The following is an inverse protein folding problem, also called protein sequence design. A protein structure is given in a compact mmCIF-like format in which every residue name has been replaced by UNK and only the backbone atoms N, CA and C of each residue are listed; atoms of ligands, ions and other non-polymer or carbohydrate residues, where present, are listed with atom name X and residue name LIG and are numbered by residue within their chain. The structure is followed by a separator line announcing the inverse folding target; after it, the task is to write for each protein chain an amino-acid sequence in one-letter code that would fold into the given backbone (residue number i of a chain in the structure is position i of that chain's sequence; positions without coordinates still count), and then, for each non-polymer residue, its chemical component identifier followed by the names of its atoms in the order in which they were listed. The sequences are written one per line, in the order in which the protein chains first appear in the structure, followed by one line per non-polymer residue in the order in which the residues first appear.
data_IF_187419958619
#
_entry.id   IF_187419958619
#
_cell.length_a   1.000
_cell.length_b   1.000
_cell.length_c   1.000
_cell.angle_alpha   90.00
_cell.angle_beta   90.00
_cell.angle_gamma   90.00
#
_symmetry.space_group_name_H-M   'P 1'
#
loop_
_entity.id
_entity.type
_entity.pdbx_description
1 polymer ?
#
# COMPACT_ATOMS: atom_id res chain seq x y z
N UNK A 1 12.19 -6.56 5.54
CA UNK A 1 12.55 -6.47 4.35
C UNK A 1 11.64 -6.36 3.39
N UNK A 2 10.45 -7.23 3.37
CA UNK A 2 9.74 -7.63 2.02
C UNK A 2 9.07 -6.67 1.72
N UNK A 3 8.95 -5.20 2.64
CA UNK A 3 7.87 -3.96 2.20
C UNK A 3 9.06 -3.29 1.61
N UNK A 4 10.20 -2.84 2.02
CA UNK A 4 11.55 -2.72 1.45
C UNK A 4 11.67 -2.95 0.40
N UNK A 5 12.15 -4.00 -0.35
CA UNK A 5 12.61 -4.62 -1.42
C UNK A 5 11.45 -4.37 -2.28
N UNK A 6 10.01 -4.97 -2.15
CA UNK A 6 8.65 -4.40 -2.91
C UNK A 6 8.99 -3.13 -3.53
N UNK A 7 8.60 -2.10 -2.64
CA UNK A 7 8.67 -1.25 -3.30
C UNK A 7 9.95 -0.37 -4.40
N UNK A 8 11.26 -0.93 -3.68
CA UNK A 8 12.37 -0.91 -4.99
C UNK A 8 12.09 -1.23 -6.09
N UNK A 9 11.84 -2.66 -6.02
CA UNK A 9 11.89 -3.42 -7.21
C UNK A 9 10.70 -2.52 -7.99
N UNK A 10 9.41 -2.55 -7.64
CA UNK A 10 8.25 -1.59 -7.97
C UNK A 10 8.75 -0.21 -8.83
N UNK A 11 9.80 0.57 -7.94
CA UNK A 11 10.06 1.78 -8.25
C UNK A 11 10.84 1.86 -9.98
N UNK A 12 12.20 0.10 -9.58
CA UNK A 12 12.97 0.22 -10.62
C UNK A 12 12.07 -0.45 -11.83
N UNK A 13 11.16 -1.02 -11.92
CA UNK A 13 10.71 -1.46 -12.93
C UNK A 13 9.63 0.07 -13.50
N UNK A 14 9.29 0.83 -12.51
CA UNK A 14 8.45 2.05 -13.35
C UNK A 14 9.52 2.91 -13.73
N UNK A 15 10.72 3.22 -13.27
CA UNK A 15 11.91 4.11 -13.78
C UNK A 15 11.62 5.46 -13.38
N UNK A 16 11.07 5.41 -11.65
CA UNK A 16 10.79 6.45 -10.96
C UNK A 16 11.51 6.60 -9.74
N UNK A 17 11.15 7.76 -9.03
CA UNK A 17 12.13 7.91 -7.50
C UNK A 17 11.71 9.33 -7.38
N UNK A 18 11.52 9.50 -6.02
CA UNK A 18 10.82 10.90 -5.09
C UNK A 18 12.33 11.75 -5.10
N UNK A 19 13.40 11.65 -5.60
CA UNK A 19 14.17 13.01 -5.88
C UNK A 19 13.75 13.45 -7.21
N UNK A 20 13.63 12.85 -8.34
CA UNK A 20 13.41 13.02 -9.11
C UNK A 20 12.25 13.50 -9.69
N UNK A 21 11.82 14.90 -10.68
CA UNK A 21 10.53 14.84 -11.23
C UNK A 21 9.62 15.41 -10.27
N UNK A 22 8.23 15.37 -10.07
CA UNK A 22 7.35 16.09 -9.62
C UNK A 22 7.08 14.72 -7.76
N UNK A 23 6.90 15.14 -6.70
CA UNK A 23 6.69 14.44 -5.74
C UNK A 23 5.30 13.92 -6.06
N UNK A 24 5.34 12.43 -5.35
CA UNK A 24 4.36 11.77 -5.90
C UNK A 24 3.11 11.16 -4.36
N UNK A 25 2.04 11.93 -4.06
CA UNK A 25 1.54 11.75 -3.16
C UNK A 25 1.20 9.61 -2.83
N UNK A 26 1.76 9.48 -1.68
CA UNK A 26 1.98 7.77 -1.38
C UNK A 26 0.43 8.09 -0.11
N UNK A 27 0.38 6.59 0.02
CA UNK A 27 -0.68 6.57 0.82
C UNK A 27 -0.44 5.20 1.21
N UNK A 28 -0.25 4.24 2.25
CA UNK A 28 -0.28 3.18 3.00
C UNK A 28 -0.75 2.83 3.52
N UNK A 29 -1.83 1.31 2.98
CA UNK A 29 -2.83 0.76 4.11
C UNK A 29 -1.59 0.64 5.17
N UNK A 30 -2.10 0.32 6.29
CA UNK A 30 -1.09 -0.33 7.54
C UNK A 30 -0.40 -0.12 7.55
N UNK A 31 0.26 -0.21 9.01
CA UNK A 31 1.18 -0.39 9.94
C UNK A 31 2.17 -1.21 10.11
N UNK A 32 2.66 -2.02 9.58
CA UNK A 32 2.76 -3.73 10.27
C UNK A 32 4.46 -3.61 10.32
N UNK A 33 4.86 -4.46 10.18
CA UNK A 33 6.70 -4.26 9.79
C UNK A 33 6.84 -4.37 8.59
N UNK A 34 6.26 -4.64 7.85
CA UNK A 34 5.62 -4.34 6.50
C UNK A 34 6.16 -3.39 5.72
N UNK A 35 4.80 -2.68 6.36
CA UNK A 35 5.12 -1.16 6.07
C UNK A 35 5.76 -0.05 6.29
N UNK A 36 6.32 -0.57 7.51
CA UNK A 36 7.54 0.16 8.04
C UNK A 36 8.44 0.08 6.93
N UNK A 37 8.84 -0.92 6.43
CA UNK A 37 10.15 -1.16 5.30
C UNK A 37 9.70 -0.63 4.51
N UNK A 38 8.40 -0.44 3.90
CA UNK A 38 7.69 -0.05 2.43
C UNK A 38 7.96 1.53 2.66
N UNK A 39 8.00 2.25 3.88
CA UNK A 39 7.63 3.15 4.31
C UNK A 39 9.32 4.10 4.35
N UNK A 40 10.44 3.45 4.87
CA UNK A 40 11.64 3.65 4.65
C UNK A 40 12.36 3.56 3.32
N UNK A 41 11.91 2.62 2.63
CA UNK A 41 12.31 2.52 1.37
C UNK A 41 11.71 4.23 0.39
N UNK A 42 10.63 4.62 0.84
CA UNK A 42 10.08 5.77 -0.25
C UNK A 42 10.33 6.65 0.37
N UNK A 43 10.61 6.42 1.80
CA UNK A 43 11.82 8.28 2.54
C UNK A 43 13.29 7.78 1.68
N UNK A 44 14.21 6.77 1.87
CA UNK A 44 15.00 6.58 1.29
C UNK A 44 15.17 6.63 -0.33
N UNK A 45 14.56 6.94 -1.06
CA UNK A 45 13.89 7.63 -2.11
C UNK A 45 13.64 8.90 -2.35
N UNK A 46 13.18 9.62 -1.35
CA UNK A 46 13.14 10.99 -1.42
C UNK A 46 11.57 11.39 -2.00
N UNK A 47 10.74 10.58 -1.28
CA UNK A 47 8.80 10.43 -1.46
C UNK A 47 9.10 11.57 0.11
N UNK A 48 8.01 12.00 0.15
CA UNK A 48 8.19 13.14 1.07
C UNK A 48 6.52 13.11 1.46
N UNK A 49 5.53 12.77 0.71
CA UNK A 49 4.04 13.14 0.80
C UNK A 49 3.52 11.85 0.85
N UNK A 50 3.87 11.53 2.12
CA UNK A 50 3.63 9.72 2.74
C UNK A 50 2.49 10.33 3.63
N UNK A 51 0.99 9.48 3.31
CA UNK A 51 -0.16 9.28 4.41
C UNK A 51 0.02 7.51 4.49
N UNK A 52 -0.37 7.43 6.10
CA UNK A 52 -0.17 6.06 6.54
C UNK A 52 -1.95 6.16 7.20
N UNK A 53 -2.24 5.27 6.45
CA UNK A 53 -3.99 4.20 6.54
C UNK A 53 -3.95 3.28 7.85
N UNK A 54 -3.95 4.11 9.33
CA UNK A 54 -4.31 2.93 10.06
C UNK A 54 -5.75 2.82 10.23
N UNK A 55 -5.67 1.00 10.49
CA UNK A 55 -7.14 0.18 10.56
C UNK A 55 -7.78 0.37 12.25
N UNK A 56 -6.54 -0.01 12.81
CA UNK A 56 -6.76 -0.18 14.60
C UNK A 56 -6.45 0.97 15.61
N UNK A 57 -7.04 0.97 16.23
CA UNK A 57 -6.86 2.24 17.41
C UNK A 57 -5.38 2.52 17.48
N UNK A 58 -5.20 4.09 17.44
CA UNK A 58 -4.04 4.88 17.80
C UNK A 58 -3.23 4.52 18.90
N UNK A 59 -4.00 3.91 20.25
CA UNK A 59 -3.02 3.46 20.92
C UNK A 59 -1.96 1.88 20.93
N UNK A 60 -2.14 1.46 19.67
CA UNK A 60 -1.09 0.47 19.34
C UNK A 60 -0.09 0.85 18.50
N UNK A 61 -0.06 2.27 17.94
CA UNK A 61 1.44 2.42 17.31
C UNK A 61 2.66 3.21 18.34
N UNK A 62 3.29 2.21 18.83
CA UNK A 62 4.47 2.18 19.55
C UNK A 62 5.47 3.46 18.99
N UNK A 63 5.51 3.48 17.77
CA UNK A 63 6.46 4.20 17.24
C UNK A 63 6.39 4.37 16.10
N UNK A 64 6.03 6.25 16.28
CA UNK A 64 5.82 7.05 15.23
C UNK A 64 6.53 6.88 14.00
N UNK A 65 6.69 7.18 12.30
CA UNK A 65 7.44 7.54 11.90
C UNK A 65 7.32 9.38 11.49
N UNK A 66 8.66 9.86 11.25
CA UNK A 66 8.86 11.49 11.30
C UNK A 66 8.28 11.46 9.68
N UNK A 67 7.46 12.72 9.87
CA UNK A 67 7.18 13.04 8.70
C UNK A 67 6.94 12.65 7.57
N UNK A 68 5.79 11.72 8.21
CA UNK A 68 4.38 11.14 7.67
C UNK A 68 3.25 11.83 8.26
N UNK A 69 2.16 12.12 7.56
CA UNK A 69 0.88 12.07 7.83
C UNK A 69 0.14 10.90 8.07
N UNK A 70 -0.70 11.22 9.41
CA UNK A 70 -1.62 9.83 9.81
C UNK A 70 -2.73 10.40 10.03
N UNK A 71 -3.47 8.83 9.32
CA UNK A 71 -5.06 9.14 9.18
C UNK A 71 -5.54 7.61 9.37
N UNK A 72 -6.99 7.44 10.04
CA UNK A 72 -7.93 6.24 10.57
C UNK A 72 -8.07 6.02 9.01
N UNK A 73 -8.56 4.80 9.04
CA UNK A 73 -9.84 4.64 8.08
C UNK A 73 -10.67 3.09 8.84
N UNK A 74 -11.51 3.85 8.50
CA UNK A 74 -12.96 2.65 8.96
C UNK A 74 -13.84 2.69 8.35
N UNK A 75 -14.46 1.45 8.46
CA UNK A 75 -16.14 1.23 7.67
C UNK A 75 -17.11 2.49 8.23
N UNK A 76 -17.81 2.62 6.86
CA UNK A 76 -19.25 3.90 7.16
C UNK A 76 -19.93 3.14 7.86
N UNK A 77 -20.93 3.93 8.35
CA UNK A 77 -22.48 3.57 9.19
C UNK A 77 -22.85 3.58 8.27
N UNK A 78 -24.43 3.24 8.07
CA UNK A 78 -25.87 3.51 7.18
C UNK A 78 -25.97 4.97 6.84
N UNK A 79 -26.15 4.98 5.51
CA UNK A 79 -26.52 6.31 4.88
C UNK A 79 -24.63 7.32 4.70
N UNK A 80 -23.89 6.48 5.19
CA UNK A 80 -22.67 6.87 4.69
C UNK A 80 -21.76 6.39 3.29
N UNK A 81 -20.92 6.88 2.84
CA UNK A 81 -20.24 5.79 2.23
C UNK A 81 -19.40 4.83 2.96
N UNK A 82 -19.21 3.88 2.32
CA UNK A 82 -18.43 2.64 2.65
C UNK A 82 -17.47 2.53 3.44
N UNK A 83 -16.31 2.64 3.30
CA UNK A 83 -15.03 3.35 3.69
C UNK A 83 -14.99 4.92 4.11
N UNK A 84 -14.32 5.51 5.09
CA UNK A 84 -14.22 7.02 5.67
C UNK A 84 -12.79 7.12 5.84
N UNK A 85 -11.86 7.85 5.87
CA UNK A 85 -10.74 8.65 6.12
C UNK A 85 -11.03 9.00 7.18
N UNK A 86 -10.74 9.41 8.09
CA UNK A 86 -10.73 10.34 9.78
C UNK A 86 -9.64 11.11 9.75
N UNK A 87 -9.33 12.30 9.74
CA UNK A 87 -8.11 13.07 10.10
C UNK A 87 -8.24 13.21 12.18
N UNK A 88 -6.82 13.77 12.15
CA UNK A 88 -6.51 13.92 13.36
C UNK A 88 -7.95 14.90 14.53
N UNK A 89 -8.16 15.88 13.57
CA UNK A 89 -9.13 17.00 14.27
C UNK A 89 -10.84 15.93 14.24
N UNK A 90 -11.16 14.69 13.77
CA UNK A 90 -11.95 14.23 13.57
C UNK A 90 -13.08 14.56 12.28
N UNK A 91 -12.26 15.80 11.65
CA UNK A 91 -12.73 15.47 10.35
C UNK A 91 -12.97 14.07 9.13
N UNK A 92 -14.22 13.81 8.67
CA UNK A 92 -14.40 12.52 8.11
C UNK A 92 -14.79 13.09 6.52
N UNK A 93 -13.98 12.02 5.88
CA UNK A 93 -14.28 12.06 4.51
C UNK A 93 -14.38 10.67 3.46
N UNK A 94 -14.87 10.75 2.49
CA UNK A 94 -14.69 9.19 1.54
C UNK A 94 -13.01 8.82 1.61
N UNK A 95 -12.83 7.70 1.90
CA UNK A 95 -11.48 6.68 1.74
C UNK A 95 -11.42 6.89 -0.21
N UNK A 96 -12.29 6.84 -1.13
CA UNK A 96 -12.48 7.34 -2.28
C UNK A 96 -11.61 8.75 -3.08
N UNK A 97 -11.99 9.76 -1.92
CA UNK A 97 -11.69 11.43 -2.29
C UNK A 97 -9.76 11.04 -1.77
N UNK A 98 -9.24 10.19 -0.88
CA UNK A 98 -7.66 10.15 -0.72
C UNK A 98 -7.28 9.34 -2.19
N UNK A 99 -7.87 8.23 -2.13
CA UNK A 99 -7.44 7.58 -3.63
C UNK A 99 -7.00 8.02 -5.17
N UNK A 100 -8.64 9.03 -5.33
CA UNK A 100 -8.49 9.74 -6.43
C UNK A 100 -7.72 11.03 -6.50
N UNK A 101 -6.81 10.82 -5.08
CA UNK A 101 -5.49 11.91 -5.52
C UNK A 101 -3.80 11.49 -5.35
N UNK A 102 -4.13 10.74 -4.94
CA UNK A 102 -2.82 9.31 -5.16
C UNK A 102 -2.31 8.73 -5.82
N UNK A 103 -1.00 9.08 -6.30
CA UNK A 103 0.23 8.42 -7.49
C UNK A 103 0.51 6.86 -6.80
N UNK A 104 1.08 7.09 -5.66
CA UNK A 104 1.56 5.29 -4.88
C UNK A 104 0.62 4.63 -3.80
N UNK A 105 0.14 3.53 -3.96
CA UNK A 105 -0.74 2.92 -2.98
C UNK A 105 -0.19 2.46 -2.34
N UNK A 106 0.06 2.18 -1.31
CA UNK A 106 1.07 0.54 -0.75
C UNK A 106 -0.18 0.09 -0.09
N UNK A 107 0.01 -1.64 -0.13
CA UNK A 107 -1.21 -2.35 0.49
C UNK A 107 -0.15 -3.24 1.58
N UNK A 108 -0.25 -2.87 2.56
CA UNK A 108 0.77 -3.94 3.70
C UNK A 108 -0.07 -4.63 4.79
N UNK A 109 -1.55 -4.25 4.62
CA UNK A 109 -2.42 -4.58 5.67
C UNK A 109 -2.65 -6.44 5.74
N UNK A 110 -2.23 -6.70 6.66
CA UNK A 110 -2.52 -8.17 6.95
C UNK A 110 -4.23 -8.68 6.88
N UNK A 111 -5.33 -9.30 6.08
CA UNK A 111 -6.41 -8.85 5.72
C UNK A 111 -6.94 -10.45 6.59
N UNK A 112 -8.17 -10.22 6.95
CA UNK A 112 -8.90 -11.18 7.98
C UNK A 112 -9.45 -11.93 6.41
N UNK A 113 -9.42 -13.03 6.51
CA UNK A 113 -9.73 -14.10 5.71
C UNK A 113 -11.16 -14.06 5.91
N UNK A 114 -11.91 -14.18 6.92
CA UNK A 114 -12.93 -14.61 7.45
C UNK A 114 -13.98 -12.93 6.81
N UNK A 115 -13.72 -11.49 7.03
CA UNK A 115 -13.98 -10.43 6.68
C UNK A 115 -12.79 -9.53 6.06
N UNK A 116 -12.18 -10.00 4.90
CA UNK A 116 -11.42 -9.30 4.14
C UNK A 116 -11.58 -7.62 3.64
N UNK A 117 -10.81 -6.73 4.07
CA UNK A 117 -11.45 -5.51 4.15
C UNK A 117 -10.94 -4.98 2.62
N UNK A 118 -11.62 -4.96 1.40
CA UNK A 118 -11.61 -4.62 0.09
C UNK A 118 -11.93 -2.54 -0.12
N UNK A 119 -10.27 -1.91 -0.13
CA UNK A 119 -10.09 -0.88 -0.24
C UNK A 119 -10.46 0.06 -1.64
N UNK A 120 -10.89 -0.57 -2.56
CA UNK A 120 -11.16 -0.64 -3.69
C UNK A 120 -12.17 -1.39 -4.25
N UNK A 121 -13.62 -1.39 -4.51
CA UNK A 121 -14.56 -2.19 -5.02
C UNK A 121 -14.42 -2.05 -6.61
N UNK A 122 -15.02 -3.18 -7.38
CA UNK A 122 -15.62 -2.68 -8.49
C UNK A 122 -16.11 -1.51 -8.84
N UNK A 123 -17.30 -1.14 -8.39
CA UNK A 123 -17.68 -0.02 -8.41
C UNK A 123 -16.89 1.17 -8.61
N UNK A 124 -16.14 1.40 -7.46
CA UNK A 124 -15.08 2.84 -7.01
C UNK A 124 -14.13 2.91 -7.47
N UNK A 125 -13.72 1.91 -8.75
CA UNK A 125 -12.77 1.60 -9.42
C UNK A 125 -12.43 2.44 -10.49
N UNK A 126 -13.34 3.78 -10.68
CA UNK A 126 -13.58 4.88 -11.45
C UNK A 126 -12.57 6.45 -10.63
N UNK A 127 -12.33 5.61 -9.59
CA UNK A 127 -11.62 6.72 -8.56
C UNK A 127 -10.14 6.03 -8.49
N UNK A 128 -9.42 5.35 -8.94
CA UNK A 128 -8.26 4.92 -9.34
C UNK A 128 -7.21 5.97 -9.82
N UNK A 129 -6.84 6.88 -9.33
CA UNK A 129 -6.04 8.11 -10.27
C UNK A 129 -5.44 7.27 -11.55
N UNK A 130 -5.20 8.02 -12.52
CA UNK A 130 -5.29 7.17 -13.71
C UNK A 130 -3.34 7.14 -13.97
N UNK A 131 -2.86 6.28 -14.61
CA UNK A 131 -1.47 6.15 -14.19
C UNK A 131 -0.61 6.38 -12.72
N UNK A 132 -1.39 5.64 -11.94
CA UNK A 132 -1.15 5.43 -10.81
C UNK A 132 -0.41 3.95 -10.42
N UNK A 133 0.57 3.94 -9.42
CA UNK A 133 1.36 2.42 -9.15
C UNK A 133 1.01 1.57 -7.50
N UNK A 134 0.18 0.94 -7.81
CA UNK A 134 -0.71 0.26 -6.24
C UNK A 134 0.65 -0.72 -5.98
N UNK A 135 1.49 -0.81 -5.00
CA UNK A 135 1.92 -2.17 -4.61
C UNK A 135 1.83 -2.67 -3.46
N UNK A 136 0.65 -3.72 -3.70
CA UNK A 136 0.14 -4.84 -3.13
C UNK A 136 1.53 -6.08 -2.28
N UNK A 137 2.04 -5.72 -1.20
CA UNK A 137 2.80 -6.54 -0.51
C UNK A 137 2.09 -7.29 0.30
N UNK A 138 0.78 -7.48 0.83
CA UNK A 138 0.20 -8.36 1.57
C UNK A 138 -0.85 -9.33 0.45
N UNK A 139 -0.74 -9.34 -1.24
CA UNK A 139 -2.02 -9.28 -1.86
C UNK A 139 -2.13 -10.53 -1.99
N UNK A 140 -3.11 -11.21 -1.55
CA UNK A 140 -4.24 -11.92 -1.51
C UNK A 140 -5.50 -12.17 -2.35
N UNK A 141 -5.97 -13.30 -3.19
CA UNK A 141 -6.10 -12.96 -4.33
C UNK A 141 -7.63 -12.51 -4.05
N UNK A 142 -8.24 -11.10 -4.87
CA UNK A 142 -9.35 -10.91 -4.35
C UNK A 142 -9.69 -9.94 -3.21
N UNK A 143 -8.25 -9.38 -2.39
CA UNK A 143 -8.44 -8.93 -1.03
C UNK A 143 -8.03 -7.76 -1.48
N UNK A 144 -8.17 -6.62 -0.55
CA UNK A 144 -7.94 -5.02 -0.51
C UNK A 144 -8.04 -4.51 -1.88
N UNK A 145 -8.06 -5.21 -3.28
CA UNK A 145 -8.22 -4.35 -4.29
C UNK A 145 -8.88 -5.71 -5.21
N UNK A 146 -10.47 -5.62 -5.60
CA UNK A 146 -11.44 -6.24 -6.06
C UNK A 146 -10.59 -6.89 -7.64
N UNK A 147 -9.49 -6.39 -8.02
CA UNK A 147 -8.68 -7.29 -9.32
C UNK A 147 -7.30 -7.95 -8.82
N UNK A 148 -6.70 -7.81 -7.22
CA UNK A 148 -6.29 -8.33 -6.68
C UNK A 148 -5.49 -9.49 -6.90
N UNK A 149 -4.97 -10.18 -7.95
CA UNK A 149 -3.42 -10.93 -7.99
C UNK A 149 -2.54 -11.31 -8.05
N UNK A 150 -1.62 -11.84 -7.11
CA UNK A 150 -0.38 -12.50 -7.17
C UNK A 150 0.53 -12.30 -8.20
N UNK A 151 1.66 -11.53 -8.32
CA UNK A 151 2.30 -12.24 -9.36
C UNK A 151 3.80 -12.61 -8.68
N UNK A 152 4.72 -12.66 -10.19
CA UNK A 152 6.04 -13.46 -9.53
C UNK A 152 7.11 -12.63 -10.10
N UNK A 153 8.30 -12.68 -9.56
CA UNK A 153 9.47 -12.06 -10.53
C UNK A 153 9.38 -12.09 -11.69
N UNK A 154 9.21 -13.08 -12.31
CA UNK A 154 9.12 -13.26 -13.97
C UNK A 154 8.13 -12.21 -14.64
N UNK A 155 7.00 -11.85 -13.41
CA UNK A 155 5.59 -10.65 -14.76
C UNK A 155 5.40 -10.40 -13.23
N UNK A 156 6.69 -9.14 -12.80
CA UNK A 156 6.01 -8.94 -11.41
C UNK A 156 4.81 -7.66 -11.48
N UNK A 157 4.19 -7.50 -12.75
CA UNK A 157 3.55 -6.20 -12.43
C UNK A 157 2.24 -6.33 -13.51
N UNK A 158 1.03 -6.03 -13.36
CA UNK A 158 0.34 -6.20 -14.50
C UNK A 158 -0.64 -5.09 -14.63
N UNK A 159 -1.26 -4.41 -15.69
CA UNK A 159 -1.93 -3.43 -15.44
C UNK A 159 -3.84 -3.47 -15.47
N UNK A 160 -4.56 -2.73 -14.54
CA UNK A 160 -5.90 -2.23 -14.58
C UNK A 160 -6.20 -1.37 -15.31
N UNK A 161 -6.68 -1.36 -16.73
CA UNK A 161 -6.68 -0.22 -17.10
C UNK A 161 -5.53 1.21 -17.58
N UNK A 162 -5.14 1.46 -16.90
CA UNK A 162 -3.75 2.53 -16.60
C UNK A 162 -3.40 2.50 -15.33
N UNK A 163 -3.68 1.70 -14.46
CA UNK A 163 -3.13 1.60 -12.94
C UNK A 163 -2.01 0.53 -13.17
N UNK A 164 -1.15 0.50 -13.07
CA UNK A 164 0.17 -0.47 -12.45
C UNK A 164 -0.12 -0.81 -11.02
N UNK A 165 -0.47 -2.45 -11.03
CA UNK A 165 -0.60 -3.34 -9.97
C UNK A 165 1.05 -4.08 -9.78
N UNK A 166 1.74 -4.21 -9.15
CA UNK A 166 2.83 -4.97 -8.39
C UNK A 166 2.34 -5.53 -6.99
N UNK A 167 2.49 -7.34 -7.26
CA UNK A 167 2.14 -7.96 -5.88
C UNK A 167 2.84 -9.12 -6.58
N UNK A 168 4.05 -9.02 -6.03
CA UNK A 168 5.23 -10.15 -6.64
C UNK A 168 4.78 -10.83 -5.02
N UNK A 169 4.02 -11.86 -4.59
CA UNK A 169 4.16 -12.93 -3.97
C UNK A 169 5.40 -13.00 -2.84
N UNK A 170 4.83 -12.39 -1.23
CA UNK A 170 5.73 -12.76 -0.37
C UNK A 170 6.17 -13.90 -0.26
N UNK A 171 5.82 -14.83 -0.57
CA UNK A 171 6.67 -15.88 -0.28
C UNK A 171 7.82 -16.48 -1.93
N UNK A 172 7.49 -16.10 -2.61
CA UNK A 172 8.89 -15.77 -3.37
C UNK A 172 10.04 -14.80 -2.99
N UNK A 173 9.61 -13.92 -1.91
CA UNK A 173 10.51 -13.17 -1.18
C UNK A 173 11.19 -14.02 -0.46
N UNK A 174 10.24 -14.70 0.73
CA UNK A 174 11.23 -15.40 1.33
C UNK A 174 12.20 -16.47 0.83
N UNK A 175 11.62 -16.56 -0.32
CA UNK A 175 12.67 -18.18 -1.17
C UNK A 175 13.55 -18.08 -1.42
N UNK A 176 13.90 -16.71 -1.71
CA UNK A 176 14.72 -16.00 -2.46
C UNK A 176 15.74 -15.53 -1.32
N UNK A 177 15.10 -15.25 -0.45
CA UNK A 177 15.83 -14.49 1.08
C UNK A 177 16.93 -15.97 1.83
N UNK A 178 15.73 -16.86 1.62
CA UNK A 178 15.82 -18.03 2.83
C UNK A 178 17.24 -18.87 2.36
N UNK A 179 17.38 -18.83 1.04
CA UNK A 179 18.37 -19.38 0.07
C UNK A 179 19.74 -18.79 0.36
N UNK A 180 19.71 -17.42 1.09
CA UNK A 180 21.32 -17.06 1.27
C UNK A 180 21.75 -17.36 3.13
N UNK A 181 20.57 -17.47 3.79
CA UNK A 181 20.50 -17.99 5.31
C UNK A 181 21.33 -19.04 5.53
N UNK A 182 21.08 -20.05 5.03
CA UNK A 182 21.35 -21.72 4.83
C UNK A 182 22.81 -22.02 4.94
N UNK A 183 23.81 -20.82 4.19
CA UNK A 183 25.10 -21.24 3.78
C UNK A 183 25.99 -20.64 4.80
N UNK A 184 25.55 -20.43 5.77
CA UNK A 184 26.67 -19.84 7.12
C UNK A 184 26.44 -21.01 8.12
N UNK A 185 27.13 -21.83 8.26
CA UNK A 185 28.01 -22.88 9.32
C UNK A 185 28.90 -23.81 8.96
#
# INVERSE_FOLDING_TARGET
MAGYCAVIHALQLKGIDGHYGNQRKTIIFGFGAVSRGAIYALKAHGFRDITICIQRPDHEVREEVLDCHYVRVQAGNNGQTRMLVVEHDGTKRPLTDLISKTDIIINGTYQDTENPTNFVTEAESSYLKPNSLIIDISCDEGMGFFFAKPTTFKNPMFKYKTVDYYAVDLREFVRLSSTRTFKSN
#
